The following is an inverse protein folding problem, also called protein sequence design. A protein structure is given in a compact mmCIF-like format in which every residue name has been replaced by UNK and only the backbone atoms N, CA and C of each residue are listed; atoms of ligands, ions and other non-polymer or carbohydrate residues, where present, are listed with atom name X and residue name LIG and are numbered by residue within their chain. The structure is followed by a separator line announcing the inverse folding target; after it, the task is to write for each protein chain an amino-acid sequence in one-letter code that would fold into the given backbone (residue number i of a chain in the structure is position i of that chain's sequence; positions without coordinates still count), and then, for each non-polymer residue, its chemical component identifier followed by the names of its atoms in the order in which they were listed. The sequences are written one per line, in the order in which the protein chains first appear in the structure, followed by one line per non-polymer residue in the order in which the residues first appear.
data_IF_657812504060
#
_entry.id   IF_657812504060
#
_cell.length_a   1.000
_cell.length_b   1.000
_cell.length_c   1.000
_cell.angle_alpha   90.00
_cell.angle_beta   90.00
_cell.angle_gamma   90.00
#
_symmetry.space_group_name_H-M   'P 1'
#
loop_
_entity.id
_entity.type
_entity.pdbx_description
1 polymer ?
#
# COMPACT_ATOMS: atom_id res chain seq x y z
N UNK A 1 11.69 3.67 -9.59
CA UNK A 1 10.61 4.89 -10.50
C UNK A 1 11.16 6.05 -9.88
N UNK A 2 11.03 7.14 -11.18
CA UNK A 2 11.60 8.33 -10.82
C UNK A 2 10.25 9.30 -10.15
N UNK A 3 9.96 9.66 -9.48
CA UNK A 3 8.68 10.39 -9.31
C UNK A 3 8.80 11.90 -9.89
N UNK A 4 8.22 12.08 -11.11
CA UNK A 4 8.53 13.82 -11.50
C UNK A 4 7.04 14.24 -11.06
N UNK A 5 6.30 14.03 -10.12
CA UNK A 5 5.15 15.04 -9.59
C UNK A 5 5.04 15.54 -10.53
N UNK A 6 3.96 16.50 -10.63
CA UNK A 6 3.72 17.68 -10.63
C UNK A 6 3.78 18.98 -9.28
N UNK A 7 3.62 20.10 -10.08
CA UNK A 7 3.96 21.02 -9.38
C UNK A 7 3.30 21.52 -8.09
N UNK A 8 1.98 20.65 -8.08
CA UNK A 8 0.79 20.57 -6.94
C UNK A 8 1.11 20.12 -6.31
N UNK A 9 1.57 18.45 -6.61
CA UNK A 9 2.41 17.62 -5.70
C UNK A 9 3.36 18.16 -5.09
N UNK A 10 4.23 18.76 -5.60
CA UNK A 10 5.39 19.50 -4.51
C UNK A 10 5.00 20.08 -4.04
N UNK A 11 4.39 20.86 -4.48
CA UNK A 11 3.88 22.31 -3.19
C UNK A 11 3.45 21.61 -1.83
N UNK A 12 2.36 20.39 -1.87
CA UNK A 12 1.89 19.55 -1.04
C UNK A 12 2.69 18.99 -0.05
N UNK A 13 3.83 18.53 -0.56
CA UNK A 13 4.96 17.42 0.14
C UNK A 13 5.57 18.82 0.61
N UNK A 14 5.87 19.80 0.11
CA UNK A 14 6.57 20.92 1.27
C UNK A 14 5.88 21.52 2.12
N UNK A 15 4.37 22.19 1.61
CA UNK A 15 3.43 22.14 3.11
C UNK A 15 2.95 21.19 4.01
N UNK A 16 3.35 20.34 4.11
CA UNK A 16 3.43 18.97 5.29
C UNK A 16 5.00 18.81 5.61
N UNK A 17 5.66 19.61 5.17
CA UNK A 17 7.35 19.45 5.86
C UNK A 17 7.86 17.37 5.20
N UNK A 18 7.06 16.88 4.87
CA UNK A 18 7.06 15.40 4.04
C UNK A 18 8.43 15.45 3.42
N UNK A 19 9.67 14.76 3.64
CA UNK A 19 11.18 14.67 2.70
C UNK A 19 10.62 13.30 1.91
N UNK A 20 10.29 13.71 0.74
CA UNK A 20 10.65 12.83 -0.74
C UNK A 20 11.89 12.38 -0.91
N UNK A 21 11.60 10.55 -0.82
CA UNK A 21 12.63 10.04 -1.48
C UNK A 21 12.77 9.42 -2.70
N UNK A 22 13.33 9.18 -3.45
CA UNK A 22 13.17 8.56 -5.21
C UNK A 22 14.05 6.79 -4.54
N UNK A 23 13.21 6.21 -5.57
CA UNK A 23 14.51 4.84 -5.25
C UNK A 23 15.38 4.99 -6.67
N UNK A 24 16.62 4.58 -6.47
CA UNK A 24 17.70 4.77 -7.26
C UNK A 24 17.03 3.75 -9.14
N UNK A 25 17.02 4.38 -9.66
CA UNK A 25 16.73 3.80 -11.43
C UNK A 25 17.60 2.66 -11.78
N UNK A 26 16.38 1.95 -11.95
CA UNK A 26 17.23 0.73 -12.17
C UNK A 26 18.01 -0.57 -10.91
N UNK A 27 17.36 0.18 -9.54
CA UNK A 27 17.51 -0.87 -8.53
C UNK A 27 15.96 -1.22 -7.74
N UNK A 28 15.66 -2.20 -8.84
CA UNK A 28 14.62 -2.95 -8.10
C UNK A 28 14.09 -3.67 -6.71
N UNK A 29 15.12 -3.85 -6.24
CA UNK A 29 15.38 -4.18 -4.91
C UNK A 29 15.32 -3.36 -4.09
N UNK A 30 15.41 -2.37 -4.31
CA UNK A 30 15.12 -0.67 -3.45
C UNK A 30 12.95 -0.80 -3.09
N UNK A 31 12.40 -1.41 -3.87
CA UNK A 31 11.33 -1.33 -3.74
C UNK A 31 10.47 -2.43 -2.60
N UNK A 32 11.16 -3.42 -2.83
CA UNK A 32 10.63 -4.96 -2.51
C UNK A 32 9.77 -5.19 -1.45
N UNK A 33 10.23 -3.84 -0.49
CA UNK A 33 9.47 -3.67 0.35
C UNK A 33 7.79 -3.90 0.33
N UNK A 34 7.70 -2.51 -0.53
CA UNK A 34 5.93 -2.07 -0.98
C UNK A 34 5.73 -3.14 -1.88
N UNK A 35 6.15 -3.44 -2.85
CA UNK A 35 6.30 -5.19 -3.68
C UNK A 35 4.99 -6.20 -2.90
N UNK A 36 5.92 -6.55 -1.43
CA UNK A 36 5.57 -7.21 -1.04
C UNK A 36 4.05 -6.65 0.03
N UNK A 37 4.36 -5.53 0.30
CA UNK A 37 3.34 -5.24 0.72
C UNK A 37 1.74 -5.16 -0.06
N UNK A 38 1.90 -4.51 -1.27
CA UNK A 38 0.69 -4.82 -2.47
C UNK A 38 0.92 -6.46 -2.83
N UNK A 39 1.46 -7.60 -2.70
CA UNK A 39 1.52 -8.49 -2.63
C UNK A 39 0.22 -9.30 -1.72
N UNK A 40 0.66 -9.00 0.09
CA UNK A 40 -0.23 -9.02 1.17
C UNK A 40 -1.72 -8.81 0.80
N UNK A 41 -1.88 -7.68 -0.09
CA UNK A 41 -3.59 -6.65 -0.04
C UNK A 41 -3.84 -7.45 -1.00
N UNK A 42 -3.02 -7.98 -1.69
CA UNK A 42 -3.72 -8.53 -3.41
C UNK A 42 -4.37 -10.39 -3.25
N UNK A 43 -3.26 -10.74 -2.47
CA UNK A 43 -3.45 -11.90 -1.52
C UNK A 43 -4.68 -12.49 -1.06
N UNK A 44 -4.34 -10.96 -0.15
CA UNK A 44 -6.27 -11.24 0.98
C UNK A 44 -7.59 -10.92 0.24
N UNK A 45 -7.42 -10.10 -0.51
CA UNK A 45 -8.75 -9.86 -1.66
C UNK A 45 -8.79 -11.23 -2.35
N UNK A 46 -8.27 -11.64 -2.82
CA UNK A 46 -7.85 -13.17 -3.98
C UNK A 46 -9.03 -13.84 -3.00
N UNK A 47 -8.41 -14.23 -1.84
CA UNK A 47 -8.91 -15.11 -0.78
C UNK A 47 -10.37 -14.67 -0.32
N UNK A 48 -10.69 -13.57 -0.55
CA UNK A 48 -11.98 -13.17 -0.14
C UNK A 48 -13.01 -13.37 -0.90
N UNK A 49 -12.45 -12.96 -2.53
CA UNK A 49 -13.48 -13.23 -3.48
C UNK A 49 -13.05 -13.59 -5.09
N UNK A 50 -11.96 -14.00 -4.93
CA UNK A 50 -11.51 -15.36 -6.22
C UNK A 50 -10.95 -14.10 -7.17
N UNK A 51 -12.00 -14.87 -8.66
CA UNK A 51 -11.58 -14.63 -9.80
C UNK A 51 -12.97 -13.53 -10.21
N UNK A 52 -13.68 -13.15 -8.94
CA UNK A 52 -14.99 -12.44 -8.99
C UNK A 52 -14.87 -11.14 -9.64
N UNK A 53 -15.13 -10.29 -10.61
CA UNK A 53 -15.13 -9.06 -11.00
C UNK A 53 -16.24 -8.25 -10.19
N UNK A 54 -16.23 -7.30 -9.50
CA UNK A 54 -16.69 -6.55 -8.46
C UNK A 54 -17.07 -5.14 -8.82
N UNK A 55 -18.40 -4.61 -8.70
CA UNK A 55 -18.91 -2.99 -9.34
C UNK A 55 -17.57 -2.22 -7.92
N UNK A 56 -17.44 -1.00 -8.84
CA UNK A 56 -16.51 0.06 -7.90
C UNK A 56 -16.72 0.27 -6.71
N UNK A 57 -17.92 0.17 -6.02
CA UNK A 57 -18.54 0.17 -4.75
C UNK A 57 -18.07 -0.72 -3.80
N UNK A 58 -18.69 -1.76 -4.07
CA UNK A 58 -17.87 -3.02 -3.42
C UNK A 58 -17.27 -3.61 -3.39
N UNK A 59 -16.17 -3.45 -4.14
CA UNK A 59 -14.66 -3.02 -4.02
C UNK A 59 -13.52 -2.40 -3.21
N UNK A 60 -14.03 -1.25 -3.16
CA UNK A 60 -13.73 -0.11 -2.20
C UNK A 60 -14.00 -0.54 -0.89
N UNK A 61 -15.51 -1.03 -0.62
CA UNK A 61 -15.75 -1.70 0.45
C UNK A 61 -14.56 -2.88 1.08
N UNK A 62 -14.71 -3.69 0.15
CA UNK A 62 -13.93 -5.14 0.33
C UNK A 62 -12.47 -4.99 0.72
N UNK A 63 -11.86 -3.65 -0.03
CA UNK A 63 -10.55 -2.80 0.14
C UNK A 63 -10.50 -2.28 1.36
N UNK A 64 -11.23 -1.73 1.67
CA UNK A 64 -11.58 -1.40 3.58
C UNK A 64 -11.11 -2.16 4.78
N UNK A 65 -12.02 -3.57 4.35
CA UNK A 65 -12.04 -4.77 5.19
C UNK A 65 -10.23 -5.16 4.93
N UNK A 66 -9.92 -5.81 3.99
CA UNK A 66 -8.48 -6.25 3.43
C UNK A 66 -7.91 -5.32 4.43
N UNK A 67 -8.02 -3.80 4.16
CA UNK A 67 -7.11 -3.03 4.89
C UNK A 67 -7.54 -3.06 6.65
N UNK A 68 -8.12 -3.05 7.02
CA UNK A 68 -8.76 -3.34 8.46
C UNK A 68 -7.79 -4.29 9.38
N UNK A 69 -8.55 -5.51 8.47
CA UNK A 69 -7.54 -7.11 8.40
C UNK A 69 -5.98 -7.10 8.74
N UNK A 70 -5.18 -6.48 7.74
CA UNK A 70 -4.00 -6.43 8.06
C UNK A 70 -3.49 -5.83 8.64
N UNK A 71 -4.01 -4.35 8.95
CA UNK A 71 -3.73 -2.90 10.05
C UNK A 71 -3.36 -4.01 11.91
N UNK A 72 -4.78 -4.51 11.62
CA UNK A 72 -5.44 -5.08 13.40
C UNK A 72 -3.97 -6.21 13.50
N UNK A 73 -3.63 -6.87 12.14
CA UNK A 73 -3.06 -8.26 12.68
C UNK A 73 -1.39 -7.75 13.27
N UNK A 74 -1.16 -8.30 14.49
CA UNK A 74 0.74 -8.05 14.63
C UNK A 74 1.46 -8.70 13.99
N UNK A 75 2.99 -8.18 13.59
CA UNK A 75 3.74 -8.71 12.87
C UNK A 75 4.79 -9.10 13.24
N UNK A 76 4.44 -9.26 14.56
CA UNK A 76 5.70 -9.93 15.69
C UNK A 76 4.74 -10.34 16.82
N UNK A 77 5.15 -11.55 17.58
CA UNK A 77 4.20 -12.08 19.19
C UNK A 77 4.34 -10.87 19.75
N UNK A 78 3.40 -10.53 20.17
CA UNK A 78 2.82 -10.00 21.14
C UNK A 78 3.09 -10.12 22.72
N UNK A 79 3.55 -9.95 23.11
CA UNK A 79 4.10 -10.54 24.67
C UNK A 79 2.54 -9.66 25.53
N UNK A 80 2.10 -10.78 26.01
CA UNK A 80 1.01 -10.07 26.85
C UNK A 80 1.08 -9.74 28.40
N UNK A 81 1.19 -8.44 28.63
CA UNK A 81 1.77 -7.49 30.19
C UNK A 81 0.87 -8.46 31.20
#
# INVERSE_FOLDING_TARGET
MVFDGDDETRKFVADQAIEWRNITPYAPWQGGFYERLIQSVKRSRQKAIGHRNLEADTLAILLTEVEASLNSRPLTYQEAE
#
